data_IF_160878501980
#
_entry.id   IF_160878501980
#
_cell.length_a   1.000
_cell.length_b   1.000
_cell.length_c   1.000
_cell.angle_alpha   90.00
_cell.angle_beta   90.00
_cell.angle_gamma   90.00
#
_symmetry.space_group_name_H-M   'P 1'
#
loop_
_entity.id
_entity.type
_entity.pdbx_description
1 polymer ?
#
# COMPACT_ATOMS: atom_id res chain seq x y z
N UNK A 1 12.17 2.46 40.06
CA UNK A 1 13.23 4.00 40.78
C UNK A 1 12.24 4.70 41.78
N UNK A 2 13.21 5.13 42.51
CA UNK A 2 11.96 5.85 43.59
C UNK A 2 12.57 7.00 43.25
N UNK A 3 11.33 8.36 43.12
CA UNK A 3 11.11 9.65 42.79
C UNK A 3 11.02 10.68 43.46
N UNK A 4 11.01 11.53 44.38
CA UNK A 4 10.32 12.71 44.72
C UNK A 4 8.90 12.58 45.42
N UNK A 5 7.72 11.90 44.20
CA UNK A 5 6.86 11.41 44.22
C UNK A 5 6.31 10.05 44.69
N UNK A 6 7.46 9.00 44.75
CA UNK A 6 7.22 7.95 45.06
C UNK A 6 8.23 6.45 44.32
N UNK A 7 7.57 5.93 44.62
CA UNK A 7 7.99 4.57 43.36
C UNK A 7 7.45 5.12 42.15
N UNK A 8 8.24 4.66 41.17
CA UNK A 8 7.46 5.27 39.67
C UNK A 8 8.45 4.48 38.64
N UNK A 9 7.85 3.66 37.60
CA UNK A 9 7.92 2.98 36.79
C UNK A 9 8.55 3.73 34.94
N UNK A 10 9.09 3.39 34.24
CA UNK A 10 9.47 3.94 33.08
C UNK A 10 7.93 2.93 32.27
N UNK A 11 7.19 3.80 31.35
CA UNK A 11 6.33 3.24 30.00
C UNK A 11 7.15 3.06 28.96
N UNK A 12 7.51 1.66 28.63
CA UNK A 12 8.15 1.44 27.41
C UNK A 12 7.90 1.58 25.71
N UNK A 13 6.13 1.94 26.13
CA UNK A 13 5.49 2.03 25.11
C UNK A 13 5.82 3.66 24.66
N UNK A 14 5.49 4.77 25.39
CA UNK A 14 5.83 6.47 25.44
C UNK A 14 7.51 6.90 26.20
N UNK A 15 7.86 6.13 26.87
CA UNK A 15 8.79 6.41 27.49
C UNK A 15 8.87 7.50 28.60
N UNK A 16 7.58 7.44 28.45
CA UNK A 16 7.01 8.36 30.06
C UNK A 16 7.08 8.02 31.53
N UNK A 17 7.71 8.52 32.40
CA UNK A 17 7.67 7.98 33.74
C UNK A 17 5.76 8.27 34.25
N UNK A 18 6.07 6.89 34.88
CA UNK A 18 4.37 6.99 35.92
C UNK A 18 4.43 6.60 37.25
N UNK A 19 4.12 7.51 38.00
CA UNK A 19 3.92 7.18 39.66
C UNK A 19 3.28 5.91 40.08
N UNK A 20 3.70 5.63 41.15
CA UNK A 20 2.95 4.56 41.77
C UNK A 20 3.61 3.03 41.20
N UNK A 21 3.18 1.88 42.12
CA UNK A 21 3.68 0.36 41.92
C UNK A 21 2.47 0.04 40.44
N UNK A 22 3.42 -0.77 39.49
CA UNK A 22 3.00 -1.36 38.46
C UNK A 22 1.54 -2.00 38.84
N UNK A 23 0.75 -1.97 37.41
CA UNK A 23 -0.38 -3.20 37.93
C UNK A 23 -0.21 -4.13 37.66
N UNK A 24 0.98 -4.77 36.95
CA UNK A 24 1.30 -6.46 36.69
C UNK A 24 2.55 -6.52 36.55
N UNK A 25 3.02 -7.73 36.86
CA UNK A 25 4.31 -8.02 36.63
C UNK A 25 4.47 -9.51 35.96
N UNK A 26 5.31 -9.95 35.13
CA UNK A 26 5.30 -10.65 34.30
C UNK A 26 6.83 -11.65 33.58
N UNK A 27 6.64 -12.53 33.01
CA UNK A 27 8.19 -13.12 32.26
C UNK A 27 8.05 -11.97 30.88
N UNK A 28 9.48 -11.51 30.96
CA UNK A 28 9.83 -10.66 29.83
C UNK A 28 9.33 -11.02 28.36
N UNK A 29 9.54 -12.87 28.51
CA UNK A 29 8.98 -13.16 27.34
C UNK A 29 7.65 -13.20 27.07
N UNK A 30 6.80 -12.76 27.65
CA UNK A 30 5.39 -12.48 27.84
C UNK A 30 4.73 -11.57 27.93
N UNK A 31 5.85 -10.62 27.50
CA UNK A 31 5.73 -8.96 27.61
C UNK A 31 5.06 -8.72 26.39
N UNK A 32 3.87 -7.74 25.86
CA UNK A 32 3.43 -7.39 25.10
C UNK A 32 4.66 -6.76 24.21
N UNK A 33 4.39 -6.76 22.35
CA UNK A 33 5.38 -6.18 21.63
C UNK A 33 5.29 -4.17 21.69
N UNK A 34 6.26 -4.03 21.86
CA UNK A 34 6.53 -2.74 22.03
C UNK A 34 7.21 -2.55 20.69
N UNK A 35 6.42 -1.69 19.73
CA UNK A 35 7.34 -1.62 19.00
C UNK A 35 7.93 -0.05 19.34
N UNK A 36 9.29 -0.24 18.97
CA UNK A 36 10.32 0.53 19.01
C UNK A 36 11.26 0.62 17.39
N UNK A 37 12.19 1.72 17.57
CA UNK A 37 13.04 1.57 16.29
C UNK A 37 12.60 1.00 15.01
N UNK A 38 12.98 -0.01 14.43
CA UNK A 38 12.89 -0.68 13.37
C UNK A 38 11.31 -1.08 12.83
N UNK A 39 10.65 -2.17 14.16
CA UNK A 39 9.49 -2.40 14.03
C UNK A 39 8.52 -1.33 13.94
N UNK A 40 8.82 -0.28 14.70
CA UNK A 40 7.40 1.35 14.40
C UNK A 40 7.98 1.83 12.88
N UNK A 41 9.24 2.13 12.28
CA UNK A 41 9.56 2.28 11.05
C UNK A 41 8.74 1.06 10.06
N UNK A 42 8.93 0.05 10.16
CA UNK A 42 8.16 -0.83 9.05
C UNK A 42 6.67 -0.93 9.21
N UNK A 43 5.89 -0.64 10.70
CA UNK A 43 4.54 -0.21 10.67
C UNK A 43 4.48 1.10 10.34
N UNK A 44 4.99 1.88 9.85
CA UNK A 44 4.80 2.93 9.35
C UNK A 44 4.80 3.11 7.83
N UNK A 45 5.97 2.82 7.44
CA UNK A 45 5.83 2.23 5.99
C UNK A 45 4.87 1.61 5.59
N UNK A 46 4.43 0.40 6.07
CA UNK A 46 3.35 -0.52 5.70
C UNK A 46 2.27 0.12 5.44
N UNK A 47 1.69 1.76 6.12
CA UNK A 47 0.67 2.45 6.42
C UNK A 47 0.26 3.34 5.12
N UNK A 48 1.66 3.93 5.22
CA UNK A 48 2.18 4.72 4.32
C UNK A 48 1.72 4.05 2.78
N UNK A 49 2.09 2.99 2.50
CA UNK A 49 2.01 2.11 1.05
C UNK A 49 0.54 1.55 1.19
N UNK A 50 -0.07 1.48 2.32
CA UNK A 50 -1.76 0.85 1.95
C UNK A 50 -2.84 2.33 2.00
N UNK A 51 -2.12 3.68 2.39
CA UNK A 51 -2.62 4.61 2.28
C UNK A 51 -2.58 4.75 0.45
N UNK A 52 -1.70 4.91 -0.06
CA UNK A 52 -1.16 4.72 -1.26
C UNK A 52 -2.08 3.83 -2.19
N UNK A 53 -2.17 2.39 -2.24
CA UNK A 53 -3.00 1.65 -2.35
C UNK A 53 -4.52 2.25 -2.60
N UNK A 54 -4.54 2.46 -0.90
CA UNK A 54 -6.40 2.89 -1.07
C UNK A 54 -6.76 4.41 -2.08
N UNK A 55 -5.82 5.49 -2.40
CA UNK A 55 -5.69 6.44 -2.76
C UNK A 55 -5.69 6.20 -4.31
N UNK A 56 -5.30 5.29 -5.01
CA UNK A 56 -5.38 4.34 -6.11
C UNK A 56 -6.56 3.64 -6.37
N UNK A 57 -7.18 3.03 -5.50
CA UNK A 57 -7.96 2.16 -5.31
C UNK A 57 -9.56 3.09 -5.83
N UNK A 58 -9.60 4.41 -5.14
CA UNK A 58 -10.34 5.43 -5.11
C UNK A 58 -10.26 6.22 -6.43
N UNK A 59 -9.46 6.48 -6.97
CA UNK A 59 -9.23 6.80 -8.27
C UNK A 59 -9.42 5.76 -9.34
N UNK A 60 -9.24 4.55 -9.38
CA UNK A 60 -9.52 3.68 -10.25
C UNK A 60 -11.65 3.04 -9.85
N UNK A 61 -11.94 3.69 -9.41
CA UNK A 61 -13.47 3.37 -8.81
C UNK A 61 -13.60 4.38 -9.39
N UNK A 62 -13.57 5.48 -9.44
CA UNK A 62 -14.15 7.11 -10.13
C UNK A 62 -13.71 6.89 -11.72
N UNK A 63 -12.72 6.35 -12.14
CA UNK A 63 -12.46 6.17 -13.45
C UNK A 63 -13.89 4.66 -14.26
N UNK A 64 -13.54 3.90 -13.34
CA UNK A 64 -14.57 2.61 -13.81
C UNK A 64 -16.39 3.46 -13.84
N UNK A 65 -16.37 4.45 -12.48
CA UNK A 65 -17.90 5.25 -12.42
C UNK A 65 -17.99 6.20 -13.84
N UNK A 66 -16.78 6.88 -14.17
CA UNK A 66 -16.90 7.44 -15.68
C UNK A 66 -16.94 6.88 -16.60
N UNK A 67 -16.67 5.66 -16.73
CA UNK A 67 -16.90 4.59 -17.69
C UNK A 67 -18.28 3.96 -17.97
N UNK A 68 -18.81 4.18 -16.83
CA UNK A 68 -20.01 3.73 -16.46
C UNK A 68 -21.09 4.74 -17.20
N UNK A 69 -20.68 6.15 -16.72
CA UNK A 69 -21.67 7.28 -16.74
C UNK A 69 -21.22 7.69 -18.24
N UNK A 70 -20.08 7.41 -19.09
CA UNK A 70 -20.24 7.23 -20.64
C UNK A 70 -20.87 7.01 -21.42
N UNK A 71 -20.95 5.25 -20.55
CA UNK A 71 -21.72 4.07 -21.64
C UNK A 71 -23.20 4.24 -21.59
N UNK A 72 -23.74 5.48 -20.32
CA UNK A 72 -25.09 5.49 -20.01
C UNK A 72 -25.69 6.81 -21.21
N UNK A 73 -24.25 7.98 -21.25
CA UNK A 73 -24.78 9.18 -21.70
C UNK A 73 -25.09 8.90 -23.53
N UNK A 74 -24.10 7.20 -24.08
CA UNK A 74 -24.50 6.75 -25.91
C UNK A 74 -25.40 6.81 -26.45
N UNK A 75 -26.38 6.65 -25.31
CA UNK A 75 -27.92 6.14 -25.77
C UNK A 75 -28.13 8.49 -26.22
N UNK A 76 -28.47 9.06 -25.95
CA UNK A 76 -28.52 10.30 -25.76
C UNK A 76 -27.70 11.09 -26.36
N UNK A 77 -26.37 11.23 -26.37
CA UNK A 77 -25.41 11.69 -27.07
C UNK A 77 -25.46 11.60 -28.16
N UNK A 78 -25.34 10.22 -28.73
CA UNK A 78 -25.73 10.02 -29.84
C UNK A 78 -26.53 10.71 -30.81
N UNK A 79 -28.29 10.57 -30.22
CA UNK A 79 -28.99 11.10 -30.91
C UNK A 79 -29.07 12.39 -30.80
N UNK A 80 -28.40 13.61 -30.42
CA UNK A 80 -28.07 14.73 -30.18
C UNK A 80 -27.06 15.13 -31.10
N UNK A 81 -25.59 14.19 -31.11
CA UNK A 81 -25.14 14.63 -32.21
C UNK A 81 -25.11 14.75 -33.64
N UNK A 82 -26.37 13.07 -33.64
CA UNK A 82 -26.60 13.28 -35.20
C UNK A 82 -27.58 14.34 -35.44
N UNK A 83 -28.35 14.41 -34.52
CA UNK A 83 -29.38 15.97 -34.84
C UNK A 83 -28.95 16.91 -35.45
N UNK A 84 -27.35 17.20 -34.50
CA UNK A 84 -27.08 18.79 -34.44
C UNK A 84 -26.08 18.82 -35.61
N UNK A 85 -25.26 17.16 -35.93
CA UNK A 85 -24.32 17.17 -37.29
C UNK A 85 -25.01 18.19 -38.28
N UNK A 86 -25.80 18.11 -38.90
CA UNK A 86 -26.17 18.71 -40.13
C UNK A 86 -26.12 20.64 -40.10
N UNK A 87 -26.46 20.81 -39.16
CA UNK A 87 -26.47 22.05 -39.10
C UNK A 87 -24.97 22.87 -38.56
N UNK A 88 -23.74 22.33 -38.94
CA UNK A 88 -22.90 22.57 -38.61
C UNK A 88 -21.66 22.47 -39.65
N UNK A 89 -21.92 21.65 -40.33
CA UNK A 89 -21.52 21.04 -41.95
C UNK A 89 -21.12 22.56 -42.80
N UNK A 90 -22.38 23.33 -42.94
CA UNK A 90 -22.12 24.78 -43.80
C UNK A 90 -21.49 25.97 -43.54
N UNK A 91 -21.31 25.53 -42.18
CA UNK A 91 -20.39 26.78 -41.52
C UNK A 91 -18.96 26.50 -41.12
N UNK A 92 -18.64 25.24 -41.41
CA UNK A 92 -17.22 24.75 -41.36
C UNK A 92 -16.60 24.58 -42.88
N UNK A 93 -17.44 24.43 -43.58
CA UNK A 93 -17.11 24.37 -45.48
C UNK A 93 -16.79 25.76 -45.44
N UNK A 94 -17.28 27.03 -44.72
CA UNK A 94 -16.76 27.90 -45.43
C UNK A 94 -15.48 28.95 -44.55
N UNK A 95 -15.18 27.79 -43.53
CA UNK A 95 -14.09 28.57 -42.65
C UNK A 95 -12.78 27.41 -43.40
N UNK A 96 -12.90 26.53 -44.47
CA UNK A 96 -11.55 25.78 -44.46
C UNK A 96 -11.41 24.87 -43.53
N UNK A 97 -11.70 24.53 -43.09
CA UNK A 97 -11.85 23.53 -41.56
C UNK A 97 -11.95 22.78 -42.61
N UNK A 98 -10.92 21.21 -42.85
CA UNK A 98 -11.30 20.30 -42.92
C UNK A 98 -11.31 19.20 -41.05
N UNK A 99 -12.55 19.41 -41.12
CA UNK A 99 -13.20 18.70 -39.93
C UNK A 99 -12.99 17.43 -39.85
N UNK A 100 -12.96 16.76 -40.90
CA UNK A 100 -12.06 15.18 -40.90
C UNK A 100 -11.24 14.77 -40.61
N UNK A 101 -10.15 15.38 -40.81
CA UNK A 101 -8.84 15.24 -40.73
C UNK A 101 -8.23 15.27 -39.39
N UNK A 102 -8.56 16.18 -38.63
CA UNK A 102 -8.21 16.47 -37.13
C UNK A 102 -8.35 14.85 -36.34
N UNK A 103 -7.35 14.51 -35.80
CA UNK A 103 -7.24 13.24 -34.80
C UNK A 103 -7.43 13.47 -33.70
N UNK A 104 -8.01 14.30 -33.25
CA UNK A 104 -8.83 14.66 -32.20
C UNK A 104 -10.14 14.24 -32.43
N UNK A 105 -10.52 14.42 -33.51
CA UNK A 105 -12.17 13.71 -34.18
C UNK A 105 -12.40 12.24 -34.11
N UNK A 106 -11.19 11.99 -34.76
CA UNK A 106 -10.96 10.37 -34.67
C UNK A 106 -10.94 9.88 -33.46
N UNK A 107 -10.31 10.30 -32.22
CA UNK A 107 -9.99 9.79 -31.14
C UNK A 107 -11.88 9.78 -30.49
N UNK A 108 -12.08 10.88 -30.43
CA UNK A 108 -13.65 10.81 -30.34
C UNK A 108 -14.42 10.53 -30.50
N UNK A 109 -14.26 9.57 -31.96
CA UNK A 109 -15.64 9.35 -32.66
C UNK A 109 -14.91 7.40 -32.66
N UNK A 110 -13.46 7.22 -32.69
CA UNK A 110 -13.16 5.91 -31.72
C UNK A 110 -13.98 6.11 -30.75
N UNK A 111 -13.29 6.52 -30.04
CA UNK A 111 -14.31 6.15 -28.52
C UNK A 111 -15.67 5.90 -28.52
N UNK A 112 -16.43 7.15 -29.43
CA UNK A 112 -17.84 6.51 -29.57
C UNK A 112 -18.00 5.22 -30.21
N UNK A 113 -17.00 4.90 -31.23
CA UNK A 113 -17.34 3.44 -31.59
C UNK A 113 -17.29 2.31 -31.31
N UNK A 114 -16.17 2.88 -29.46
CA UNK A 114 -16.59 1.37 -28.79
C UNK A 114 -17.45 0.75 -28.56
N UNK A 115 -17.95 -0.16 -29.00
CA UNK A 115 -18.92 -1.08 -28.17
C UNK A 115 -19.25 -0.48 -26.90
N UNK A 116 -20.67 -1.05 -26.66
CA UNK A 116 -20.88 -0.72 -25.35
C UNK A 116 -20.89 -1.79 -24.55
N UNK A 117 -20.36 -3.33 -25.51
CA UNK A 117 -19.98 -4.35 -24.80
C UNK A 117 -18.42 -4.26 -23.96
N UNK A 118 -17.34 -3.21 -24.86
CA UNK A 118 -16.25 -3.40 -24.71
C UNK A 118 -16.41 -2.54 -23.20
N UNK A 119 -17.07 -0.94 -23.76
CA UNK A 119 -16.74 -0.39 -22.30
C UNK A 119 -17.26 -1.23 -20.86
N UNK A 120 -18.41 -1.89 -21.27
CA UNK A 120 -18.86 -2.77 -19.85
C UNK A 120 -17.29 -3.76 -19.62
N UNK A 121 -16.88 -4.34 -20.50
CA UNK A 121 -15.40 -5.16 -20.02
C UNK A 121 -14.40 -4.43 -19.42
N UNK A 122 -13.92 -3.31 -19.98
CA UNK A 122 -13.35 -2.30 -19.40
C UNK A 122 -13.40 -1.82 -18.36
N UNK A 123 -14.94 -1.54 -17.86
CA UNK A 123 -15.48 -0.78 -16.37
C UNK A 123 -15.11 -1.99 -15.72
N UNK A 124 -15.71 -3.39 -16.07
CA UNK A 124 -15.14 -3.87 -14.74
C UNK A 124 -14.22 -4.64 -14.93
N UNK A 125 -12.97 -4.71 -15.93
CA UNK A 125 -11.33 -5.08 -15.50
C UNK A 125 -10.96 -3.59 -14.48
N UNK A 126 -11.00 -2.63 -14.72
CA UNK A 126 -10.59 -1.33 -13.94
C UNK A 126 -11.16 -1.73 -12.02
N UNK A 127 -12.57 -1.79 -12.14
CA UNK A 127 -13.62 -2.17 -11.08
C UNK A 127 -12.79 -3.30 -10.40
N UNK A 128 -12.50 -4.30 -11.01
CA UNK A 128 -11.48 -5.65 -10.46
C UNK A 128 -10.31 -5.15 -9.92
N UNK A 129 -9.72 -4.84 -10.98
CA UNK A 129 -8.48 -4.39 -10.34
C UNK A 129 -8.41 -2.73 -8.84
N UNK A 130 -9.28 -2.20 -9.00
CA UNK A 130 -9.71 -1.38 -7.72
C UNK A 130 -9.59 -2.51 -6.72
N UNK A 131 -10.65 -3.10 -6.80
CA UNK A 131 -10.79 -4.58 -5.63
C UNK A 131 -9.80 -4.89 -5.30
N UNK A 132 -8.73 -5.41 -6.26
CA UNK A 132 -7.90 -5.72 -5.54
C UNK A 132 -6.84 -5.02 -5.10
N UNK A 133 -6.62 -3.59 -4.94
CA UNK A 133 -6.26 -2.77 -4.55
C UNK A 133 -6.64 -2.85 -3.54
N UNK A 134 -7.63 -2.73 -2.71
CA UNK A 134 -8.23 -2.47 -1.37
C UNK A 134 -8.11 -3.52 -0.60
N UNK A 135 -8.36 -4.88 -1.28
CA UNK A 135 -7.77 -5.75 -0.71
C UNK A 135 -6.29 -5.87 0.05
N UNK A 136 -5.18 -5.27 -1.09
CA UNK A 136 -3.63 -5.19 -0.34
C UNK A 136 -3.79 -4.00 0.30
N UNK A 137 -4.41 -2.63 0.09
CA UNK A 137 -4.81 -1.73 1.36
C UNK A 137 -5.24 -1.89 2.72
N UNK A 138 -6.14 -3.18 2.96
CA UNK A 138 -6.62 -3.74 3.96
C UNK A 138 -5.52 -4.24 4.48
N UNK A 139 -4.90 -5.32 3.62
CA UNK A 139 -3.83 -6.36 4.28
C UNK A 139 -2.46 -5.94 4.76
N UNK A 140 -2.21 -4.66 4.10
CA UNK A 140 -0.57 -3.87 4.54
C UNK A 140 -1.67 -2.80 5.67
N UNK A 141 -2.22 -2.26 5.53
CA UNK A 141 -2.93 -1.12 7.12
C UNK A 141 -2.86 -2.77 8.31
N UNK A 142 -3.78 -3.60 8.31
CA UNK A 142 -3.96 -4.65 9.61
C UNK A 142 -2.36 -5.08 9.50
N UNK A 143 -1.19 -5.01 8.71
CA UNK A 143 0.12 -5.62 9.24
C UNK A 143 0.06 -7.18 9.78
N UNK A 144 -0.60 -7.72 8.84
CA UNK A 144 -1.26 -9.03 9.02
C UNK A 144 -0.03 -9.85 7.63
N UNK A 145 0.31 -10.72 7.94
CA UNK A 145 0.79 -11.81 6.97
C UNK A 145 0.15 -12.26 5.79
N UNK A 146 -0.93 -12.18 5.89
CA UNK A 146 -2.12 -12.48 5.07
C UNK A 146 -1.70 -11.26 3.90
N UNK A 147 -1.79 -10.11 4.17
CA UNK A 147 -1.40 -9.00 3.04
C UNK A 147 -0.57 -8.98 2.67
N UNK A 148 0.12 -9.67 2.87
CA UNK A 148 2.06 -9.97 2.41
C UNK A 148 2.25 -10.60 1.25
N UNK A 149 1.50 -11.68 2.06
CA UNK A 149 0.60 -12.90 1.05
C UNK A 149 -0.12 -12.41 -0.43
N UNK A 150 -0.89 -11.93 0.05
CA UNK A 150 -1.98 -11.14 -1.34
C UNK A 150 -1.00 -10.70 -2.32
N UNK A 151 -0.01 -9.54 -1.77
CA UNK A 151 0.68 -8.90 -2.03
C UNK A 151 1.74 -9.30 -3.66
N UNK A 152 1.80 -10.35 -3.05
CA UNK A 152 2.53 -11.47 -3.86
C UNK A 152 2.40 -12.06 -4.70
N UNK A 153 1.16 -12.93 -4.43
CA UNK A 153 -0.21 -13.32 -5.27
C UNK A 153 -0.57 -12.26 -6.49
N UNK A 154 -1.13 -11.40 -5.95
CA UNK A 154 -1.66 -9.98 -6.81
C UNK A 154 -0.34 -9.94 -7.84
N UNK A 155 0.23 -9.49 -7.35
CA UNK A 155 1.79 -9.24 -8.49
C UNK A 155 2.07 -10.16 -9.34
N UNK A 156 2.20 -11.26 -8.78
CA UNK A 156 2.19 -12.41 -9.63
C UNK A 156 1.19 -12.89 -10.60
N UNK A 157 -0.28 -12.41 -10.64
CA UNK A 157 -1.04 -12.65 -11.67
C UNK A 157 -0.93 -12.13 -12.62
N UNK A 158 0.09 -11.03 -12.81
CA UNK A 158 0.25 -10.19 -13.55
C UNK A 158 1.16 -10.32 -14.62
N UNK A 159 1.99 -11.35 -14.55
CA UNK A 159 2.94 -11.86 -14.96
C UNK A 159 2.67 -12.87 -16.09
N UNK A 160 1.91 -14.03 -15.83
CA UNK A 160 1.12 -14.57 -17.12
C UNK A 160 0.92 -13.91 -18.47
N UNK A 161 0.06 -13.02 -18.07
CA UNK A 161 -0.52 -12.15 -19.20
C UNK A 161 0.60 -10.67 -19.62
N UNK A 162 1.25 -10.35 -18.72
CA UNK A 162 2.53 -10.01 -19.20
C UNK A 162 3.80 -11.01 -20.27
N UNK A 163 3.83 -11.95 -19.82
CA UNK A 163 4.65 -13.46 -20.79
C UNK A 163 3.77 -13.64 -22.44
N UNK A 164 2.58 -13.58 -22.14
CA UNK A 164 1.77 -13.66 -23.36
C UNK A 164 1.94 -12.24 -24.57
N UNK A 165 1.52 -11.54 -24.06
CA UNK A 165 2.30 -9.96 -24.69
C UNK A 165 3.04 -10.02 -24.95
N UNK A 166 4.55 -10.36 -24.31
CA UNK A 166 5.51 -10.38 -24.70
C UNK A 166 5.94 -11.56 -25.64
N UNK A 167 4.93 -12.61 -26.19
CA UNK A 167 5.39 -13.57 -27.30
C UNK A 167 4.85 -12.95 -28.50
N UNK A 168 4.07 -11.97 -28.48
CA UNK A 168 3.34 -11.82 -29.99
C UNK A 168 4.01 -10.49 -30.12
N UNK A 169 4.17 -9.46 -29.00
CA UNK A 169 4.92 -8.23 -29.86
C UNK A 169 5.78 -8.14 -28.40
N UNK A 170 7.52 -8.14 -28.66
CA UNK A 170 8.39 -7.86 -27.90
C UNK A 170 8.43 -6.15 -28.11
N UNK A 171 8.53 -5.74 -26.36
CA UNK A 171 8.38 -4.11 -26.80
C UNK A 171 9.64 -3.93 -25.55
N UNK A 172 10.36 -3.01 -25.41
CA UNK A 172 11.75 -2.46 -24.51
C UNK A 172 10.84 -2.16 -23.51
N UNK A 173 9.89 -1.67 -23.41
CA UNK A 173 9.00 -0.93 -22.05
C UNK A 173 8.68 -2.19 -21.55
N UNK A 174 7.87 -3.01 -22.45
CA UNK A 174 6.88 -4.48 -21.56
C UNK A 174 8.01 -5.11 -21.27
N UNK A 175 9.40 -5.10 -21.59
CA UNK A 175 10.63 -5.98 -21.19
C UNK A 175 11.08 -5.69 -19.86
N UNK A 176 11.21 -4.21 -19.48
CA UNK A 176 11.73 -3.61 -18.43
C UNK A 176 10.85 -3.66 -17.72
N UNK A 177 9.25 -3.55 -18.08
CA UNK A 177 8.12 -3.96 -16.80
C UNK A 177 7.58 -4.99 -16.39
N UNK A 178 8.50 -6.04 -17.54
CA UNK A 178 8.40 -7.35 -16.39
C UNK A 178 9.12 -7.71 -15.41
N UNK A 179 10.43 -7.20 -15.88
CA UNK A 179 11.66 -7.33 -14.93
C UNK A 179 11.72 -6.62 -13.73
N UNK A 180 10.84 -5.47 -13.97
CA UNK A 180 10.31 -4.70 -12.28
C UNK A 180 9.56 -5.83 -11.93
N UNK A 181 8.43 -6.26 -11.99
CA UNK A 181 7.28 -7.07 -11.52
C UNK A 181 8.39 -8.51 -10.84
N UNK A 182 8.91 -9.05 -11.82
CA UNK A 182 10.00 -9.93 -11.10
C UNK A 182 10.66 -9.59 -9.92
N UNK A 183 11.36 -8.44 -10.27
CA UNK A 183 12.57 -8.17 -9.51
C UNK A 183 11.57 -7.91 -8.00
N UNK A 184 10.05 -7.29 -7.99
CA UNK A 184 9.77 -7.01 -6.58
C UNK A 184 9.24 -8.31 -6.26
N UNK A 185 8.24 -9.21 -6.82
CA UNK A 185 7.93 -10.53 -6.14
C UNK A 185 9.15 -11.23 -5.57
N UNK A 186 10.59 -11.15 -6.03
CA UNK A 186 11.44 -11.98 -5.61
C UNK A 186 12.00 -11.08 -4.60
N UNK A 187 12.02 -9.94 -4.40
CA UNK A 187 12.98 -8.71 -3.47
C UNK A 187 11.59 -9.24 -1.98
N UNK A 188 10.14 -9.24 -2.08
CA UNK A 188 9.29 -9.31 -1.24
C UNK A 188 9.46 -10.72 -0.58
N UNK A 189 9.50 -11.69 -1.66
CA UNK A 189 9.27 -13.43 -1.02
C UNK A 189 10.79 -13.42 -0.22
N UNK A 190 11.86 -12.57 -0.67
CA UNK A 190 13.25 -12.86 0.37
C UNK A 190 13.56 -11.70 1.52
N UNK A 191 12.92 -10.79 1.19
CA UNK A 191 12.84 -9.76 2.38
C UNK A 191 12.21 -10.04 3.84
N UNK A 192 10.85 -10.86 3.07
CA UNK A 192 9.91 -10.97 4.27
C UNK A 192 10.13 -12.31 4.46
N UNK A 193 10.71 -13.57 4.36
CA UNK A 193 10.45 -14.72 4.26
C UNK A 193 9.37 -15.39 4.29
N UNK A 194 8.62 -14.68 3.24
CA UNK A 194 7.44 -15.44 2.76
C UNK A 194 7.85 -16.76 2.21
N UNK A 195 6.51 -17.53 2.65
CA UNK A 195 6.00 -19.15 1.74
C UNK A 195 7.53 -20.35 2.27
N UNK A 196 8.39 -20.03 3.84
CA UNK A 196 9.15 -20.90 3.95
C UNK A 196 10.77 -20.24 3.84
N UNK A 197 11.26 -19.81 3.15
CA UNK A 197 12.18 -18.60 2.94
C UNK A 197 13.14 -18.28 3.92
N UNK A 198 14.10 -18.91 3.93
CA UNK A 198 15.00 -18.46 5.25
C UNK A 198 14.73 -19.05 6.81
N UNK A 199 13.72 -19.97 7.10
CA UNK A 199 13.19 -20.70 8.28
C UNK A 199 11.72 -20.22 8.22
N UNK A 200 10.91 -19.47 7.44
CA UNK A 200 9.57 -18.89 7.10
C UNK A 200 8.80 -18.08 8.90
N UNK A 201 8.09 -18.44 8.85
CA UNK A 201 7.33 -17.14 10.06
C UNK A 201 7.69 -17.36 11.26
N UNK A 202 7.72 -18.53 11.76
CA UNK A 202 9.02 -18.96 13.05
C UNK A 202 9.58 -17.91 13.51
N UNK A 203 10.81 -17.63 12.50
CA UNK A 203 12.22 -16.96 12.15
C UNK A 203 11.94 -15.58 12.45
N UNK A 204 10.46 -15.35 11.83
CA UNK A 204 10.30 -13.91 12.08
C UNK A 204 9.71 -13.18 13.32
N UNK A 205 9.08 -14.51 13.85
CA UNK A 205 8.35 -14.10 15.58
C UNK A 205 9.48 -14.15 16.45
N UNK A 206 10.60 -15.22 16.20
CA UNK A 206 11.65 -15.11 17.18
C UNK A 206 12.46 -13.63 17.02
N UNK A 207 12.67 -13.65 15.68
CA UNK A 207 13.25 -11.97 15.52
C UNK A 207 12.71 -10.66 16.00
N UNK A 208 11.62 -11.01 16.16
CA UNK A 208 10.77 -9.93 16.88
C UNK A 208 10.54 -10.04 18.09
N UNK A 209 10.48 -10.79 19.07
CA UNK A 209 10.33 -11.16 19.69
C UNK A 209 12.01 -10.72 20.63
N UNK A 210 12.84 -11.39 19.64
CA UNK A 210 14.31 -10.48 20.17
C UNK A 210 14.68 -9.55 20.48
N UNK A 211 14.12 -8.66 19.23
CA UNK A 211 13.87 -7.05 19.13
C UNK A 211 13.49 -6.43 20.23
N UNK A 212 11.94 -6.94 20.55
CA UNK A 212 11.66 -6.64 21.65
C UNK A 212 12.18 -6.93 22.70
N UNK A 213 12.46 -8.04 23.36
CA UNK A 213 13.73 -8.28 24.44
C UNK A 213 14.69 -7.24 24.69
N UNK A 214 15.20 -6.90 23.75
CA UNK A 214 16.84 -6.45 23.58
C UNK A 214 16.22 -4.88 23.80
N UNK A 215 15.07 -4.57 23.54
CA UNK A 215 14.26 -3.45 23.70
C UNK A 215 14.36 -2.99 25.80
N UNK A 216 13.78 -4.22 25.89
CA UNK A 216 13.44 -3.83 27.04
C UNK A 216 14.85 -4.58 28.41
N UNK A 217 15.26 -5.32 27.73
CA UNK A 217 16.80 -5.61 28.61
C UNK A 217 17.76 -3.98 28.69
N UNK A 218 17.78 -3.28 27.51
CA UNK A 218 18.57 -2.13 27.36
C UNK A 218 17.72 -1.00 28.29
N UNK A 219 16.45 -1.20 28.34
CA UNK A 219 16.03 -0.28 29.48
C UNK A 219 16.13 -0.87 30.80
N UNK A 220 16.49 -1.72 30.94
CA UNK A 220 16.47 -2.46 32.94
C UNK A 220 17.99 -1.98 32.61
N UNK A 221 19.04 -2.37 31.82
CA UNK A 221 20.54 -1.73 32.17
C UNK A 221 20.53 -0.01 32.30
N UNK A 222 19.67 0.64 31.65
CA UNK A 222 19.87 2.32 31.66
C UNK A 222 19.30 2.36 32.80
N UNK A 223 18.40 1.51 33.39
CA UNK A 223 18.15 2.06 34.84
C UNK A 223 18.69 1.79 36.11
N UNK A 224 19.21 0.15 35.90
CA UNK A 224 20.10 0.23 36.82
C UNK A 224 21.56 1.18 37.18
N UNK A 225 22.02 2.15 35.64
CA UNK A 225 23.19 2.56 35.79
C UNK A 225 22.52 4.11 36.64
N UNK A 226 20.87 4.11 36.05
CA UNK A 226 20.82 5.22 37.02
C UNK A 226 20.83 5.35 38.19
N UNK A 227 19.85 4.33 38.73
CA UNK A 227 20.72 4.33 40.14
C UNK A 227 21.76 4.47 41.14
N UNK A 228 22.33 3.35 40.09
CA UNK A 228 23.68 3.49 40.64
C UNK A 228 24.27 4.66 41.05
N UNK A 229 24.48 5.72 39.90
CA UNK A 229 24.89 6.81 40.05
C UNK A 229 24.12 7.92 41.24
N UNK A 230 22.98 7.52 41.26
CA UNK A 230 22.30 8.25 42.04
C UNK A 230 22.51 7.72 43.77
N UNK A 231 22.93 6.30 43.73
CA UNK A 231 23.65 5.90 45.22
C UNK A 231 25.00 6.16 45.43
N UNK A 232 25.81 6.64 44.17
CA UNK A 232 27.19 7.31 44.66
C UNK A 232 26.90 8.59 44.84
N UNK A 233 26.04 9.41 44.12
CA UNK A 233 26.17 10.53 44.59
C UNK A 233 25.96 10.90 45.78
N UNK A 234 24.78 10.28 46.62
CA UNK A 234 23.87 10.45 48.03
C UNK A 234 25.56 9.59 48.95
N UNK A 235 26.00 8.84 48.26
CA UNK A 235 27.55 8.66 49.58
C UNK A 235 28.62 9.79 49.79
N UNK A 236 28.60 10.46 48.47
CA UNK A 236 29.63 11.59 48.46
C UNK A 236 29.35 13.06 49.04
N UNK A 237 28.01 12.74 49.25
CA UNK A 237 27.22 14.13 49.99
C UNK A 237 27.74 14.22 51.49
N UNK A 238 27.52 12.81 52.71
CA UNK A 238 27.64 12.47 53.35
C UNK A 238 28.78 12.30 53.90
#
# INVERSE_FOLDING_TARGET
MDTPAGEAWRCLRCANFVPGPPKASGPADRAPEVPRGRLLRDRVIMRLLAVERLIRALVLILVAAGIFQLRTSKTHAKEAFDNELPLIRPLADQLGWNVDESKLIKTIDDTFALSSTTLTWLALAVLAYAVLQLIEAIGLWLVKRWGEYFAVVATSLFLPLEIFELSEKVTVLRLILLLVNIAAVVWLIWSKRLFGARGGGRKYHEEHGAESLLTVERAAVLESRATSTETAAAERTD
#
